data_IF_834499836245
#
_entry.id   IF_834499836245
#
_cell.length_a   1.000
_cell.length_b   1.000
_cell.length_c   1.000
_cell.angle_alpha   90.00
_cell.angle_beta   90.00
_cell.angle_gamma   90.00
#
_symmetry.space_group_name_H-M   'P 1'
#
loop_
_entity.id
_entity.type
_entity.pdbx_description
1 polymer ?
#
# COMPACT_ATOMS: atom_id res chain seq x y z
N UNK A 1 -41.79 2.11 57.27
CA UNK A 1 -40.24 2.44 57.33
C UNK A 1 -39.85 1.99 56.38
N UNK A 2 -39.65 3.54 55.60
CA UNK A 2 -38.25 3.21 54.16
C UNK A 2 -37.07 3.58 54.51
N UNK A 3 -36.56 3.06 54.49
CA UNK A 3 -34.65 2.91 54.42
C UNK A 3 -34.21 4.04 53.30
N UNK A 4 -33.50 5.45 53.19
CA UNK A 4 -33.18 5.91 51.75
C UNK A 4 -31.84 5.38 51.54
N UNK A 5 -32.38 4.99 50.14
CA UNK A 5 -31.05 4.93 49.11
C UNK A 5 -29.79 5.58 49.46
N UNK A 6 -28.54 5.06 49.99
CA UNK A 6 -27.59 5.83 50.45
C UNK A 6 -27.04 5.32 48.91
N UNK A 7 -26.90 6.70 48.13
CA UNK A 7 -26.10 6.82 46.66
C UNK A 7 -24.79 6.52 46.92
N UNK A 8 -24.32 5.51 46.05
CA UNK A 8 -22.86 4.82 46.09
C UNK A 8 -22.47 5.53 45.26
N UNK A 9 -21.40 6.72 45.23
CA UNK A 9 -20.69 7.47 44.63
C UNK A 9 -20.09 6.73 43.32
N UNK A 10 -20.45 6.95 42.21
CA UNK A 10 -19.74 6.46 40.73
C UNK A 10 -18.76 7.64 40.55
N UNK A 11 -17.80 7.10 41.36
CA UNK A 11 -16.55 7.60 40.96
C UNK A 11 -15.24 6.48 40.17
N UNK A 12 -16.23 6.11 39.00
CA UNK A 12 -15.79 5.53 37.82
C UNK A 12 -14.83 6.43 37.12
N UNK A 13 -13.74 6.08 37.49
CA UNK A 13 -12.24 7.18 36.85
C UNK A 13 -12.95 7.30 35.29
N UNK A 14 -12.71 8.75 34.82
CA UNK A 14 -12.27 8.89 33.52
C UNK A 14 -10.99 8.53 32.95
N UNK A 15 -10.78 7.13 32.45
CA UNK A 15 -9.24 6.79 32.07
C UNK A 15 -9.90 6.78 30.86
N UNK A 16 -9.56 8.81 30.86
CA UNK A 16 -9.23 9.07 29.25
C UNK A 16 -7.90 8.27 28.55
N UNK A 17 -8.81 7.45 27.50
CA UNK A 17 -7.61 6.29 26.59
C UNK A 17 -6.79 7.66 25.95
N UNK A 18 -5.71 7.57 26.39
CA UNK A 18 -4.30 8.48 26.42
C UNK A 18 -3.87 7.71 24.97
N UNK A 19 -4.36 8.44 23.64
CA UNK A 19 -3.81 7.71 22.42
C UNK A 19 -2.20 7.40 22.23
N UNK A 20 -1.70 6.30 21.92
CA UNK A 20 -0.01 6.12 22.22
C UNK A 20 0.95 7.06 21.48
N UNK A 21 0.00 7.42 20.30
CA UNK A 21 0.43 8.89 19.99
C UNK A 21 0.39 10.25 20.19
N UNK A 22 -0.57 10.34 21.56
CA UNK A 22 -0.67 12.05 22.50
C UNK A 22 1.11 12.26 22.33
N UNK A 23 1.01 13.95 21.66
CA UNK A 23 2.24 14.66 21.99
C UNK A 23 3.53 14.01 20.90
N UNK A 24 2.76 13.58 19.81
CA UNK A 24 3.91 12.88 18.16
C UNK A 24 4.10 14.16 17.89
N UNK A 25 5.47 14.47 17.92
CA UNK A 25 6.12 15.44 16.71
C UNK A 25 7.12 15.18 15.81
N UNK A 26 6.61 15.83 14.87
CA UNK A 26 7.17 16.03 13.23
C UNK A 26 8.45 15.17 13.49
N UNK A 27 9.28 16.50 13.96
CA UNK A 27 10.65 16.66 13.92
C UNK A 27 11.62 15.64 14.63
N UNK A 28 10.72 14.74 15.77
CA UNK A 28 11.42 13.76 16.33
C UNK A 28 11.05 12.73 16.02
N UNK A 29 9.67 12.10 15.29
CA UNK A 29 9.46 11.53 14.45
C UNK A 29 10.59 11.10 13.13
N UNK A 30 10.83 12.32 12.72
CA UNK A 30 11.86 12.26 11.43
C UNK A 30 13.01 12.45 11.98
N UNK A 31 13.44 12.24 12.82
CA UNK A 31 14.61 11.78 13.56
C UNK A 31 14.87 10.45 13.99
N UNK A 32 13.77 9.95 14.71
CA UNK A 32 13.77 8.63 14.64
C UNK A 32 14.13 8.16 13.86
N UNK A 33 13.93 7.97 12.44
CA UNK A 33 13.46 7.68 11.09
C UNK A 33 15.23 7.49 10.85
N UNK A 34 16.19 7.87 11.48
CA UNK A 34 17.67 7.80 11.27
C UNK A 34 18.03 6.49 11.54
N UNK A 35 17.40 5.55 12.47
CA UNK A 35 17.09 3.83 12.90
C UNK A 35 17.20 3.25 11.44
N UNK A 36 16.75 3.46 10.25
CA UNK A 36 16.59 2.50 9.16
C UNK A 36 17.82 2.57 8.63
N UNK A 37 18.88 3.41 9.05
CA UNK A 37 19.84 3.28 8.41
C UNK A 37 21.19 2.53 9.14
N UNK A 38 20.47 1.79 10.50
CA UNK A 38 21.27 1.00 11.10
C UNK A 38 21.41 0.16 10.31
N UNK A 39 23.14 -0.56 9.93
CA UNK A 39 23.64 -2.21 9.46
C UNK A 39 22.76 -3.29 10.31
N UNK A 40 22.40 -3.22 11.46
CA UNK A 40 21.84 -4.14 12.29
C UNK A 40 20.04 -3.59 12.51
N UNK A 41 19.17 -3.85 11.19
CA UNK A 41 18.50 -3.42 11.65
C UNK A 41 17.66 -4.48 12.54
N UNK A 42 16.30 -3.72 13.37
CA UNK A 42 16.15 -4.04 14.53
C UNK A 42 14.09 -4.04 13.87
N UNK A 43 13.56 -5.05 13.53
CA UNK A 43 12.33 -4.92 12.88
C UNK A 43 11.33 -4.02 13.11
N UNK A 44 11.10 -4.60 14.61
CA UNK A 44 9.70 -4.21 15.52
C UNK A 44 10.20 -2.72 16.18
N UNK A 45 11.24 -2.04 16.00
CA UNK A 45 12.13 -0.64 16.01
C UNK A 45 11.86 0.13 14.92
N UNK A 46 12.05 -0.70 13.72
CA UNK A 46 11.51 0.31 12.12
C UNK A 46 10.29 0.00 12.64
N UNK A 47 9.52 -0.63 12.60
CA UNK A 47 7.94 -0.95 12.34
C UNK A 47 6.80 0.38 13.33
N UNK A 48 7.96 0.44 14.02
CA UNK A 48 7.12 1.28 15.26
C UNK A 48 7.45 3.18 14.75
N UNK A 49 8.54 2.91 14.37
CA UNK A 49 8.80 4.42 13.74
C UNK A 49 7.98 4.35 12.37
N UNK A 50 7.76 3.36 11.17
CA UNK A 50 7.04 3.75 10.34
C UNK A 50 5.58 4.09 11.22
N UNK A 51 5.14 3.36 11.75
CA UNK A 51 3.66 3.50 12.43
C UNK A 51 3.64 5.24 12.74
N UNK A 52 4.58 5.72 13.27
CA UNK A 52 4.18 7.14 13.86
C UNK A 52 4.49 8.10 12.61
N UNK A 53 5.51 7.66 11.63
CA UNK A 53 5.46 8.24 10.36
C UNK A 53 3.84 8.37 9.32
N UNK A 54 3.32 7.01 9.43
CA UNK A 54 1.80 6.86 8.69
C UNK A 54 0.88 7.38 9.68
N UNK A 55 1.18 7.43 11.17
CA UNK A 55 0.01 8.29 11.95
C UNK A 55 -0.12 9.79 11.14
N UNK A 56 1.35 10.32 11.61
CA UNK A 56 1.63 12.16 11.39
C UNK A 56 0.61 12.22 9.86
N UNK A 57 1.65 11.43 8.77
CA UNK A 57 0.69 11.88 7.45
C UNK A 57 -0.99 11.55 7.42
N UNK A 58 -1.60 10.49 8.40
CA UNK A 58 -2.99 9.92 8.36
C UNK A 58 -3.77 11.40 9.04
N UNK A 59 -2.75 11.92 10.39
CA UNK A 59 -3.72 13.15 10.77
C UNK A 59 -3.48 14.71 9.60
N UNK A 60 -2.85 14.43 8.29
CA UNK A 60 -2.97 15.69 7.17
C UNK A 60 -1.46 16.29 7.96
N UNK A 61 -0.63 15.41 8.20
CA UNK A 61 0.86 16.67 8.87
C UNK A 61 1.53 16.33 7.23
N UNK A 62 2.20 17.53 6.74
CA UNK A 62 2.61 17.44 5.14
C UNK A 62 4.28 17.17 5.44
N UNK A 63 4.63 16.42 4.54
CA UNK A 63 6.66 16.45 4.93
C UNK A 63 7.12 17.51 3.68
N UNK A 64 7.86 18.18 4.04
CA UNK A 64 8.74 18.38 2.62
C UNK A 64 9.17 17.88 1.89
N UNK A 65 9.78 18.32 0.39
CA UNK A 65 10.19 17.55 -0.12
C UNK A 65 11.28 16.91 -0.01
N UNK A 66 12.14 17.90 1.16
CA UNK A 66 13.58 16.99 1.62
C UNK A 66 13.39 16.05 2.40
N UNK A 67 12.45 16.45 3.41
CA UNK A 67 12.10 15.40 4.36
C UNK A 67 11.38 13.97 3.62
N UNK A 68 10.51 14.18 2.63
CA UNK A 68 9.76 13.08 1.73
C UNK A 68 10.96 11.85 1.48
N UNK A 69 12.01 12.78 0.44
CA UNK A 69 13.09 11.74 0.04
C UNK A 69 13.72 11.06 1.21
N UNK A 70 14.20 12.34 2.34
CA UNK A 70 15.22 11.28 2.90
C UNK A 70 14.46 10.20 3.79
N UNK A 71 13.13 9.89 3.89
CA UNK A 71 12.39 9.05 4.52
C UNK A 71 12.16 8.05 3.59
N UNK A 72 12.50 8.84 2.45
CA UNK A 72 11.96 7.86 0.98
C UNK A 72 13.27 6.62 1.14
N UNK A 73 13.78 7.48 0.94
CA UNK A 73 15.77 6.69 1.13
C UNK A 73 16.25 5.89 2.40
N UNK A 74 15.97 6.20 3.64
CA UNK A 74 16.26 5.43 4.57
C UNK A 74 15.15 4.22 4.48
N UNK A 75 13.64 4.53 4.41
CA UNK A 75 12.52 3.45 4.24
C UNK A 75 13.45 1.94 3.04
N UNK A 76 13.54 2.55 1.76
CA UNK A 76 14.44 1.80 1.14
C UNK A 76 15.20 0.79 1.71
N UNK A 77 16.17 0.89 2.32
CA UNK A 77 17.25 0.41 2.82
C UNK A 77 16.34 -1.15 3.66
N UNK A 78 15.14 -0.94 4.61
CA UNK A 78 14.90 -1.68 4.96
C UNK A 78 13.91 -3.23 4.04
N UNK A 79 14.13 -3.44 2.61
CA UNK A 79 14.25 -4.13 2.14
C UNK A 79 15.21 -4.92 2.41
N UNK A 80 16.49 -4.65 2.37
CA UNK A 80 17.22 -5.95 3.13
C UNK A 80 16.97 -6.74 4.47
N UNK A 81 15.76 -6.37 4.79
CA UNK A 81 15.02 -7.05 6.12
C UNK A 81 14.17 -7.96 5.50
N UNK A 82 14.55 -9.25 6.29
CA UNK A 82 13.71 -10.78 6.16
C UNK A 82 12.49 -10.74 6.79
N UNK A 83 12.12 -9.61 7.56
CA UNK A 83 10.98 -9.77 8.31
C UNK A 83 9.64 -9.32 7.81
N UNK A 84 8.65 -9.73 7.48
CA UNK A 84 7.37 -9.85 6.73
C UNK A 84 6.44 -9.23 7.01
N UNK A 85 6.36 -8.60 8.27
CA UNK A 85 5.73 -7.34 9.04
C UNK A 85 6.48 -6.12 8.22
N UNK A 86 7.86 -5.96 8.84
CA UNK A 86 8.42 -4.96 8.37
C UNK A 86 8.12 -4.61 6.59
N UNK A 87 8.27 -5.80 6.33
CA UNK A 87 8.52 -5.53 4.38
C UNK A 87 6.69 -5.05 3.93
N UNK A 88 5.70 -5.51 4.63
CA UNK A 88 4.34 -4.88 4.78
C UNK A 88 4.39 -3.51 5.39
N UNK A 89 4.60 -3.30 6.40
CA UNK A 89 5.02 -1.40 6.58
C UNK A 89 6.03 -0.65 5.49
N UNK A 90 6.83 -1.66 4.77
CA UNK A 90 7.56 -0.36 3.73
C UNK A 90 7.07 -0.48 2.94
N UNK A 91 5.74 -1.35 1.99
CA UNK A 91 5.22 -1.10 1.06
C UNK A 91 4.43 -0.17 1.28
N UNK A 92 3.47 0.60 2.64
CA UNK A 92 2.69 0.69 3.01
C UNK A 92 3.49 2.63 2.88
N UNK A 93 4.61 2.90 3.24
CA UNK A 93 5.31 3.76 3.42
C UNK A 93 5.56 4.20 2.14
N UNK A 94 6.35 3.71 0.84
CA UNK A 94 6.51 4.00 -0.10
C UNK A 94 5.00 4.29 -1.27
N UNK A 95 4.19 3.69 -0.58
CA UNK A 95 2.42 4.34 -1.28
C UNK A 95 2.14 5.66 -0.73
N UNK A 96 2.51 6.37 0.35
CA UNK A 96 2.31 7.07 0.85
C UNK A 96 3.34 8.81 0.69
N UNK A 97 4.07 8.11 0.22
CA UNK A 97 5.59 9.14 0.39
C UNK A 97 5.02 9.63 -0.96
N UNK A 98 4.52 9.27 -1.68
CA UNK A 98 4.27 9.48 -3.36
C UNK A 98 5.81 9.99 -4.07
N UNK A 99 6.69 9.29 -4.11
CA UNK A 99 8.45 9.28 -5.06
C UNK A 99 7.90 9.97 -6.44
N UNK A 100 9.09 10.53 -6.48
CA UNK A 100 9.34 11.18 -7.66
C UNK A 100 10.07 10.08 -8.47
N UNK A 101 9.62 10.61 -10.06
CA UNK A 101 10.07 9.51 -10.84
C UNK A 101 11.50 8.95 -10.38
N UNK A 102 12.74 9.73 -10.44
CA UNK A 102 14.07 9.69 -10.12
C UNK A 102 14.17 8.56 -8.94
N UNK A 103 13.35 8.83 -7.85
CA UNK A 103 13.07 7.62 -6.50
C UNK A 103 12.55 6.40 -7.06
N UNK A 104 11.46 6.40 -8.03
CA UNK A 104 10.95 5.13 -8.30
C UNK A 104 12.08 3.84 -8.36
N UNK A 105 12.49 4.30 -8.99
CA UNK A 105 13.46 3.75 -10.03
C UNK A 105 14.09 3.10 -8.71
N UNK A 106 14.86 3.62 -7.80
CA UNK A 106 15.08 2.75 -6.57
C UNK A 106 15.00 1.42 -6.27
N UNK A 107 13.24 1.13 -5.91
CA UNK A 107 12.55 0.42 -5.53
C UNK A 107 12.05 -0.43 -6.23
N UNK A 108 12.03 -0.21 -7.62
CA UNK A 108 11.18 -0.78 -8.90
C UNK A 108 11.96 -2.46 -9.17
N UNK A 109 13.22 -2.42 -8.85
CA UNK A 109 13.80 -3.91 -9.17
C UNK A 109 13.39 -4.36 -7.62
N UNK A 110 13.24 -4.29 -6.22
CA UNK A 110 13.12 -4.58 -5.26
C UNK A 110 11.49 -5.24 -5.03
N UNK A 111 10.74 -4.02 -5.93
CA UNK A 111 8.98 -4.55 -5.91
C UNK A 111 8.78 -5.91 -7.17
N UNK A 112 9.75 -5.41 -8.30
CA UNK A 112 9.58 -6.82 -9.13
C UNK A 112 10.09 -8.28 -8.83
N UNK A 113 11.30 -7.82 -7.70
CA UNK A 113 11.11 -9.46 -7.41
C UNK A 113 10.24 -9.47 -6.56
N UNK A 114 9.77 -8.81 -5.64
CA UNK A 114 8.56 -9.56 -4.63
C UNK A 114 7.72 -10.01 -5.61
N UNK A 115 6.83 -8.79 -6.84
CA UNK A 115 6.19 -9.54 -7.66
C UNK A 115 5.88 -11.15 -8.49
N UNK A 116 7.11 -11.26 -8.30
CA UNK A 116 7.94 -12.82 -8.82
C UNK A 116 7.95 -13.62 -7.65
N UNK A 117 7.48 -13.62 -6.39
CA UNK A 117 8.10 -14.45 -5.22
C UNK A 117 7.21 -15.65 -5.31
N UNK A 118 7.72 -16.50 -4.52
CA UNK A 118 7.04 -17.67 -4.58
C UNK A 118 5.97 -17.30 -2.91
N UNK A 119 5.83 -16.21 -2.52
CA UNK A 119 5.05 -15.91 -1.27
C UNK A 119 3.93 -14.72 -2.00
N UNK A 120 2.91 -15.30 -1.77
CA UNK A 120 1.57 -14.43 -2.86
C UNK A 120 1.29 -13.34 -2.24
N UNK A 121 1.83 -13.30 -0.56
CA UNK A 121 1.23 -12.05 0.19
C UNK A 121 2.77 -11.08 -0.66
N UNK A 122 3.80 -11.27 -0.61
CA UNK A 122 4.41 -10.57 -1.48
C UNK A 122 3.95 -9.86 -2.72
N UNK A 123 3.97 -10.77 -3.67
CA UNK A 123 3.29 -10.60 -5.27
C UNK A 123 2.14 -9.55 -5.33
N UNK A 124 0.99 -10.02 -4.43
CA UNK A 124 -0.11 -9.29 -4.03
C UNK A 124 0.61 -7.76 -3.57
N UNK A 125 0.99 -7.80 -2.46
CA UNK A 125 1.39 -5.91 -2.14
C UNK A 125 2.31 -5.38 -2.87
N UNK A 126 3.70 -5.77 -3.51
CA UNK A 126 3.91 -5.68 -4.32
C UNK A 126 3.69 -5.06 -5.38
N UNK A 127 2.38 -5.54 -6.33
CA UNK A 127 1.49 -5.12 -7.33
C UNK A 127 0.84 -4.03 -7.24
N UNK A 128 0.33 -3.77 -5.50
CA UNK A 128 -0.91 -2.15 -5.40
C UNK A 128 0.43 -1.70 -4.67
N UNK A 129 1.95 -1.20 -5.03
CA UNK A 129 2.45 -0.66 -4.52
C UNK A 129 3.50 -0.13 -5.88
N UNK A 130 4.09 -1.09 -6.64
CA UNK A 130 4.49 -1.12 -8.12
C UNK A 130 3.28 0.00 -8.84
N UNK A 131 2.27 -0.68 -9.19
CA UNK A 131 1.10 0.16 -9.75
C UNK A 131 0.70 1.64 -9.35
N UNK A 132 0.81 1.94 -8.17
CA UNK A 132 0.31 3.21 -7.40
C UNK A 132 1.83 3.94 -8.08
N UNK A 133 2.78 3.89 -8.12
CA UNK A 133 4.27 4.81 -8.19
C UNK A 133 4.62 4.33 -9.49
N UNK A 134 4.17 3.79 -10.51
CA UNK A 134 4.58 3.32 -11.98
C UNK A 134 3.90 4.31 -13.27
N UNK A 135 4.91 5.15 -14.22
CA UNK A 135 4.43 5.79 -15.20
C UNK A 135 4.48 5.10 -16.47
N UNK A 136 3.98 5.20 -17.31
CA UNK A 136 3.60 4.55 -18.15
C UNK A 136 4.60 3.86 -19.07
N UNK A 137 5.93 4.29 -19.36
CA UNK A 137 7.01 3.88 -19.86
C UNK A 137 7.34 2.42 -18.72
N UNK A 138 7.58 2.40 -17.34
CA UNK A 138 7.41 1.72 -16.68
C UNK A 138 6.17 0.44 -16.88
N UNK A 139 5.37 1.13 -16.78
CA UNK A 139 3.72 0.41 -17.00
C UNK A 139 4.04 -0.99 -18.60
N UNK A 140 4.51 -0.15 -19.17
CA UNK A 140 5.02 -1.23 -20.12
C UNK A 140 5.72 -2.02 -20.33
N UNK A 141 6.65 -1.60 -19.73
CA UNK A 141 7.90 -2.47 -19.09
C UNK A 141 7.46 -3.64 -18.05
N UNK A 142 6.33 -3.33 -17.30
CA UNK A 142 5.81 -4.70 -16.26
C UNK A 142 4.78 -5.60 -16.83
N UNK A 143 3.66 -4.78 -17.72
CA UNK A 143 2.64 -5.08 -18.27
C UNK A 143 2.46 -6.70 -18.53
N UNK A 144 3.20 -7.56 -18.65
CA UNK A 144 3.22 -8.59 -18.77
C UNK A 144 3.00 -9.41 -17.29
N UNK A 145 3.70 -9.06 -16.64
CA UNK A 145 3.71 -9.76 -15.23
C UNK A 145 1.90 -9.27 -14.39
N UNK A 146 1.67 -7.88 -14.61
CA UNK A 146 0.53 -8.11 -14.51
C UNK A 146 -0.58 -8.77 -15.00
N UNK A 147 -0.46 -9.29 -16.69
CA UNK A 147 -1.35 -10.10 -17.30
C UNK A 147 -1.30 -11.29 -17.01
N UNK A 148 -0.21 -11.54 -16.37
CA UNK A 148 -0.09 -13.48 -15.75
C UNK A 148 -0.72 -12.66 -14.36
N UNK A 149 -0.41 -11.55 -13.41
CA UNK A 149 -1.14 -11.47 -12.23
C UNK A 149 -2.61 -11.90 -12.43
N UNK A 150 -3.36 -11.03 -12.95
CA UNK A 150 -5.01 -11.53 -13.72
C UNK A 150 -5.61 -12.74 -13.64
N UNK A 151 -4.88 -13.30 -13.97
CA UNK A 151 -5.31 -14.91 -14.21
C UNK A 151 -5.01 -15.80 -12.69
N UNK A 152 -4.09 -14.88 -12.23
CA UNK A 152 -3.52 -16.01 -11.12
C UNK A 152 -4.35 -16.74 -10.35
N UNK A 153 -3.65 -18.18 -10.25
CA UNK A 153 -4.96 -19.12 -9.01
C UNK A 153 -5.09 -18.27 -7.47
N UNK A 154 -4.29 -17.99 -7.47
CA UNK A 154 -4.10 -17.24 -5.95
C UNK A 154 -5.38 -15.59 -6.10
N UNK A 155 -6.27 -16.25 -5.26
CA UNK A 155 -7.72 -14.80 -5.47
C UNK A 155 -7.04 -13.46 -4.82
N UNK A 156 -6.13 -13.42 -4.17
CA UNK A 156 -5.33 -12.23 -3.44
C UNK A 156 -4.40 -11.61 -4.49
N UNK A 157 -3.82 -12.34 -5.19
CA UNK A 157 -2.62 -12.01 -6.21
C UNK A 157 -3.61 -11.17 -7.57
N UNK A 158 -4.43 -12.28 -8.15
CA UNK A 158 -5.77 -11.79 -9.20
C UNK A 158 -6.55 -10.47 -8.39
N UNK A 159 -6.93 -10.38 -7.24
CA UNK A 159 -7.50 -8.95 -7.02
C UNK A 159 -6.93 -7.82 -6.86
N UNK A 160 -5.56 -8.23 -6.21
CA UNK A 160 -4.29 -7.16 -6.37
C UNK A 160 -4.12 -6.62 -8.04
N UNK A 161 -3.83 -7.16 -9.03
CA UNK A 161 -3.67 -7.00 -10.11
C UNK A 161 -4.79 -6.15 -11.21
N UNK A 162 -6.15 -6.58 -10.46
CA UNK A 162 -7.27 -6.20 -11.29
C UNK A 162 -8.06 -4.56 -10.58
N UNK A 163 -8.05 -4.79 -9.52
CA UNK A 163 -7.60 -3.44 -8.69
C UNK A 163 -6.50 -2.26 -9.55
N UNK A 164 -5.33 -2.72 -9.31
CA UNK A 164 -4.30 -2.01 -9.65
C UNK A 164 -4.67 -1.64 -11.45
N UNK A 165 -5.61 -2.52 -12.08
CA UNK A 165 -6.13 -2.25 -13.35
C UNK A 165 -6.95 -0.92 -13.18
N UNK A 166 -7.98 -1.28 -12.59
CA UNK A 166 -8.66 0.23 -12.37
C UNK A 166 -8.20 1.48 -11.81
N UNK A 167 -7.25 1.57 -11.11
CA UNK A 167 -6.64 2.51 -10.98
C UNK A 167 -5.69 3.40 -12.43
N UNK A 168 -4.66 2.25 -12.79
CA UNK A 168 -4.24 2.32 -13.99
C UNK A 168 -4.76 2.83 -15.10
N UNK A 169 -6.21 2.77 -15.23
CA UNK A 169 -6.91 2.76 -16.58
C UNK A 169 -7.56 4.60 -16.39
N UNK A 170 -7.05 5.01 -15.12
CA UNK A 170 -7.46 6.23 -15.18
C UNK A 170 -5.98 7.42 -15.64
N UNK A 171 -4.74 6.57 -15.54
CA UNK A 171 -3.83 7.50 -16.28
C UNK A 171 -3.16 6.78 -17.67
N UNK A 172 -3.20 5.80 -18.03
CA UNK A 172 -2.90 4.42 -18.62
C UNK A 172 -3.84 3.92 -19.88
N UNK A 173 -4.90 4.15 -20.02
CA UNK A 173 -5.87 3.87 -20.63
C UNK A 173 -5.62 2.73 -21.85
N UNK A 174 -4.87 3.22 -22.44
CA UNK A 174 -4.15 2.41 -23.61
C UNK A 174 -3.86 1.33 -23.24
N UNK A 175 -2.90 1.00 -22.36
CA UNK A 175 -2.04 0.10 -22.01
C UNK A 175 -3.18 -0.92 -21.37
N UNK A 176 -4.17 -0.48 -20.30
CA UNK A 176 -5.01 -1.35 -19.75
C UNK A 176 -5.92 -2.26 -20.51
N UNK A 177 -6.59 -1.49 -21.38
CA UNK A 177 -7.31 -1.95 -22.81
C UNK A 177 -7.13 -2.70 -23.50
N UNK A 178 -5.23 -3.42 -23.75
CA UNK A 178 -4.37 -4.56 -23.71
C UNK A 178 -4.39 -5.84 -23.25
N UNK A 179 -5.62 -5.83 -21.68
CA UNK A 179 -5.78 -6.32 -21.01
C UNK A 179 -6.83 -7.40 -20.93
N UNK A 180 -7.90 -6.76 -22.10
CA UNK A 180 -9.22 -7.45 -21.89
C UNK A 180 -9.63 -8.36 -22.29
N UNK A 181 -8.09 -9.56 -22.62
CA UNK A 181 -8.61 -11.18 -22.14
C UNK A 181 -8.08 -11.43 -20.88
N UNK A 182 -7.56 -11.22 -20.50
CA UNK A 182 -6.81 -11.87 -19.47
C UNK A 182 -8.18 -11.44 -17.90
N UNK A 183 -8.66 -9.85 -18.43
CA UNK A 183 -9.66 -9.82 -17.34
C UNK A 183 -10.97 -10.36 -18.12
N UNK A 184 -11.49 -11.26 -19.22
CA UNK A 184 -12.65 -11.71 -19.36
C UNK A 184 -12.29 -13.13 -19.03
N UNK A 185 -11.00 -13.72 -19.05
CA UNK A 185 -10.61 -14.66 -18.21
C UNK A 185 -11.35 -14.87 -16.56
N UNK A 186 -10.99 -13.59 -15.86
CA UNK A 186 -10.83 -13.31 -14.19
C UNK A 186 -12.48 -12.99 -14.40
N UNK A 187 -13.06 -13.03 -15.08
CA UNK A 187 -14.98 -12.38 -14.80
C UNK A 187 -15.34 -14.18 -14.68
N UNK A 188 -15.08 -15.23 -15.01
CA UNK A 188 -14.63 -16.77 -15.18
C UNK A 188 -14.27 -17.32 -13.60
N UNK A 189 -13.87 -16.95 -13.10
CA UNK A 189 -13.26 -16.89 -12.00
C UNK A 189 -14.80 -17.21 -10.45
N UNK A 190 -13.99 -18.65 -9.88
CA UNK A 190 -14.83 -19.10 -8.88
C UNK A 190 -14.75 -18.34 -7.74
N UNK A 191 -13.82 -17.61 -7.57
CA UNK A 191 -13.42 -16.49 -6.61
C UNK A 191 -14.38 -15.24 -6.59
N UNK A 192 -15.14 -15.29 -5.93
CA UNK A 192 -16.37 -14.00 -5.66
C UNK A 192 -15.68 -12.55 -5.83
N UNK A 193 -14.69 -12.22 -5.07
CA UNK A 193 -13.93 -11.23 -5.17
C UNK A 193 -13.34 -10.99 -6.46
N UNK A 194 -12.78 -12.12 -7.38
CA UNK A 194 -12.24 -11.69 -8.40
C UNK A 194 -13.25 -11.85 -9.61
N UNK A 195 -13.89 -12.27 -9.42
CA UNK A 195 -15.34 -11.91 -9.99
C UNK A 195 -15.50 -10.44 -10.32
N UNK A 196 -16.11 -10.30 -9.34
CA UNK A 196 -16.56 -8.56 -9.21
C UNK A 196 -15.23 -7.81 -9.34
N UNK A 197 -14.46 -8.04 -8.99
CA UNK A 197 -13.26 -7.18 -9.44
C UNK A 197 -12.92 -7.11 -11.13
N UNK A 198 -12.87 -8.28 -11.33
CA UNK A 198 -12.64 -8.59 -13.17
C UNK A 198 -14.00 -8.15 -13.87
N UNK A 199 -15.07 -7.56 -13.68
CA UNK A 199 -16.29 -7.15 -13.53
C UNK A 199 -16.22 -5.51 -13.87
N UNK A 200 -15.67 -5.06 -12.60
CA UNK A 200 -15.80 -4.02 -12.41
C UNK A 200 -14.55 -3.35 -13.64
N UNK A 201 -13.89 -3.77 -13.68
CA UNK A 201 -12.75 -3.26 -14.58
C UNK A 201 -13.12 -3.66 -16.01
N UNK A 202 -13.90 -4.91 -16.45
CA UNK A 202 -13.82 -4.46 -17.81
C UNK A 202 -14.94 -3.89 -17.98
N UNK A 203 -16.09 -3.36 -16.94
CA UNK A 203 -16.98 -2.94 -17.34
C UNK A 203 -16.23 -1.11 -17.48
N UNK A 204 -15.61 -0.54 -16.82
CA UNK A 204 -14.58 0.55 -17.07
C UNK A 204 -13.89 0.30 -18.58
N UNK A 205 -13.52 -0.61 -18.51
CA UNK A 205 -12.96 -0.51 -20.19
C UNK A 205 -13.46 -0.69 -21.62
N UNK A 206 -15.00 -0.94 -20.86
CA UNK A 206 -15.64 -0.69 -22.32
C UNK A 206 -16.70 0.26 -22.21
N UNK A 207 -16.79 0.33 -21.11
CA UNK A 207 -17.76 2.49 -20.99
C UNK A 207 -16.58 3.46 -21.47
N UNK A 208 -15.85 3.57 -20.93
CA UNK A 208 -14.94 4.41 -21.84
C UNK A 208 -15.21 4.29 -23.47
N UNK A 209 -15.50 3.68 -24.56
CA UNK A 209 -15.40 3.04 -25.36
C UNK A 209 -16.90 4.15 -26.05
N UNK A 210 -18.07 3.50 -25.58
CA UNK A 210 -18.85 4.28 -25.87
C UNK A 210 -19.42 5.61 -25.77
N UNK A 211 -18.47 6.53 -25.04
CA UNK A 211 -19.21 8.25 -24.40
C UNK A 211 -17.57 8.69 -25.11
N UNK A 212 -16.82 8.10 -26.20
CA UNK A 212 -15.73 8.57 -26.63
C UNK A 212 -15.16 8.63 -28.16
N UNK A 213 -16.37 8.14 -28.56
CA UNK A 213 -16.94 7.89 -30.03
C UNK A 213 -17.99 8.59 -30.23
#
# INVERSE_FOLDING_TARGET
MAQPLVKKDDDRDDEADYSPFLGIEKGAVLQEARVFNDPQLEPRRCSQVITKLLYLLNQGETFTKIEATEVFFAVTKLFQSRDTGLRRMVYLMIKELSPSADEVIIVTSSLMKDMNSKTDMYRANAIRVLCRITDGTLLTQIERYLKQAIVDKNPVVASAALVSGIHLLQTNPEIVRRWSNEVQEAVQSRAALVQFHALALLHQVCWIFWFHV
#
